data_IF_907113696313
#
_entry.id   IF_907113696313
#
_cell.length_a   1.000
_cell.length_b   1.000
_cell.length_c   1.000
_cell.angle_alpha   90.00
_cell.angle_beta   90.00
_cell.angle_gamma   90.00
#
_symmetry.space_group_name_H-M   'P 1'
#
loop_
_entity.id
_entity.type
_entity.pdbx_description
1 polymer ?
#
# COMPACT_ATOMS: atom_id res chain seq x y z
N UNK A 1 20.43 9.49 25.58
CA UNK A 1 19.34 8.88 25.63
C UNK A 1 18.65 10.09 24.76
N UNK A 2 17.44 9.27 24.11
CA UNK A 2 16.50 10.42 23.84
C UNK A 2 15.06 9.26 22.93
N UNK A 3 14.88 8.17 24.06
CA UNK A 3 13.98 7.33 23.65
C UNK A 3 12.57 8.18 23.01
N UNK A 4 13.01 8.38 22.11
CA UNK A 4 11.18 8.82 20.96
C UNK A 4 10.04 7.90 22.25
N UNK A 5 9.03 8.45 22.99
CA UNK A 5 8.30 8.16 23.74
C UNK A 5 7.26 7.27 22.08
N UNK A 6 6.58 6.23 21.90
CA UNK A 6 5.82 6.20 21.17
C UNK A 6 5.00 6.47 21.57
N UNK A 7 4.44 7.18 20.35
CA UNK A 7 3.18 7.90 20.45
C UNK A 7 1.84 7.09 20.40
N UNK A 8 1.18 6.90 21.48
CA UNK A 8 -0.32 6.06 21.18
C UNK A 8 -0.50 6.73 20.18
N UNK A 9 -1.07 6.62 18.85
CA UNK A 9 -1.03 7.49 17.63
C UNK A 9 -0.71 6.69 16.79
N UNK A 10 -1.80 5.59 16.42
CA UNK A 10 -2.00 4.69 15.12
C UNK A 10 -3.18 4.56 15.50
N UNK A 11 -3.75 4.13 14.07
CA UNK A 11 -4.90 3.59 14.10
C UNK A 11 -5.05 2.59 14.87
N UNK A 12 -4.95 2.39 16.46
CA UNK A 12 -4.66 1.25 17.56
C UNK A 12 -2.90 0.82 17.31
N UNK A 13 -3.04 -0.20 16.87
CA UNK A 13 -1.49 -1.05 16.42
C UNK A 13 -1.30 -0.88 14.79
N UNK A 14 -1.55 -0.02 14.02
CA UNK A 14 -1.51 0.25 12.57
C UNK A 14 -1.08 1.21 12.39
N UNK A 15 0.31 1.21 11.77
CA UNK A 15 1.29 2.13 11.06
C UNK A 15 0.52 2.81 10.30
N UNK A 16 1.02 4.19 9.48
CA UNK A 16 0.63 4.45 8.35
C UNK A 16 1.50 3.76 7.43
N UNK A 17 2.16 3.03 7.39
CA UNK A 17 3.26 2.33 6.28
C UNK A 17 2.46 1.40 5.79
N UNK A 18 2.53 1.06 4.37
CA UNK A 18 1.42 0.51 3.54
C UNK A 18 1.26 -1.25 4.03
N UNK A 19 2.01 -1.98 4.83
CA UNK A 19 2.36 -2.99 5.55
C UNK A 19 1.63 -3.04 7.04
N UNK A 20 1.29 -1.59 7.54
CA UNK A 20 0.95 -1.58 8.56
C UNK A 20 -0.13 -1.60 9.20
N UNK A 21 -1.41 -2.28 8.15
CA UNK A 21 -2.44 -2.58 8.02
C UNK A 21 -2.51 -4.52 8.53
N UNK A 22 -3.20 -4.47 9.61
CA UNK A 22 -3.23 -6.26 9.32
C UNK A 22 -3.78 -6.89 8.41
N UNK A 23 -4.84 -6.40 7.76
CA UNK A 23 -5.59 -6.80 6.59
C UNK A 23 -4.50 -6.81 5.02
N UNK A 24 -3.72 -6.00 4.88
CA UNK A 24 -2.32 -5.45 3.92
C UNK A 24 -1.39 -6.12 4.05
N UNK A 25 -1.10 -6.56 5.64
CA UNK A 25 0.02 -7.32 5.76
C UNK A 25 0.05 -8.73 5.22
N UNK A 26 -1.03 -9.02 5.99
CA UNK A 26 -2.41 -10.55 5.70
C UNK A 26 -1.99 -10.88 3.65
N UNK A 27 -2.80 -9.54 3.15
CA UNK A 27 -2.41 -9.85 1.72
C UNK A 27 -1.04 -10.00 1.02
N UNK A 28 -0.30 -9.39 1.94
CA UNK A 28 1.28 -9.30 0.87
C UNK A 28 1.59 -10.63 1.06
N UNK A 29 1.24 -11.33 2.16
CA UNK A 29 2.02 -12.74 2.36
C UNK A 29 1.38 -13.86 1.36
N UNK A 30 0.41 -13.29 0.49
CA UNK A 30 -0.33 -14.14 -0.94
C UNK A 30 0.41 -13.74 -2.05
N UNK A 31 1.53 -12.84 -1.87
CA UNK A 31 2.24 -12.83 -2.51
C UNK A 31 3.60 -13.75 -2.88
N UNK A 32 3.55 -14.51 -2.20
CA UNK A 32 4.25 -15.77 -1.79
C UNK A 32 4.22 -16.86 -3.13
N UNK A 33 2.53 -17.29 -2.88
CA UNK A 33 2.43 -18.04 -3.87
C UNK A 33 2.16 -17.17 -5.80
N UNK A 34 1.95 -16.31 -5.65
CA UNK A 34 2.11 -15.36 -7.10
C UNK A 34 3.38 -15.33 -8.25
N UNK A 35 3.02 -15.78 -8.89
CA UNK A 35 4.16 -16.05 -10.43
C UNK A 35 4.01 -14.94 -11.19
N UNK A 36 2.85 -13.81 -11.37
CA UNK A 36 2.44 -13.15 -12.12
C UNK A 36 2.23 -11.72 -11.66
N UNK A 37 2.52 -10.62 -12.46
CA UNK A 37 1.49 -9.36 -12.12
C UNK A 37 0.00 -9.59 -11.70
N UNK A 38 -1.03 -10.37 -12.56
CA UNK A 38 -1.98 -10.98 -12.92
C UNK A 38 -2.97 -10.46 -11.29
N UNK A 39 -1.62 -11.21 -10.10
CA UNK A 39 -2.52 -11.15 -8.92
C UNK A 39 -2.85 -9.25 -8.25
N UNK A 40 -1.95 -8.89 -8.45
CA UNK A 40 -1.98 -7.18 -8.13
C UNK A 40 -2.72 -6.78 -9.26
N UNK A 41 -2.89 -7.22 -10.52
CA UNK A 41 -3.92 -6.56 -11.53
C UNK A 41 -4.58 -6.19 -11.10
N UNK A 42 -5.23 -7.37 -10.63
CA UNK A 42 -6.92 -7.94 -10.55
C UNK A 42 -7.06 -6.96 -9.32
N UNK A 43 -6.43 -6.95 -8.13
CA UNK A 43 -6.84 -6.30 -6.72
C UNK A 43 -6.88 -4.56 -7.43
N UNK A 44 -5.95 -3.87 -8.12
CA UNK A 44 -5.95 -2.76 -8.71
C UNK A 44 -7.17 -1.93 -9.31
N UNK A 45 -7.44 -3.20 -10.78
CA UNK A 45 -8.54 -3.31 -11.71
C UNK A 45 -10.04 -3.17 -10.82
N UNK A 46 -10.20 -4.11 -9.81
CA UNK A 46 -11.70 -4.44 -9.07
C UNK A 46 -11.59 -3.00 -8.46
N UNK A 47 -10.82 -2.44 -7.67
CA UNK A 47 -10.83 -1.38 -6.39
C UNK A 47 -10.87 0.19 -7.58
N UNK A 48 -9.92 -0.08 -8.80
CA UNK A 48 -10.26 1.13 -9.52
C UNK A 48 -12.12 1.16 -9.87
N UNK A 49 -12.33 -0.09 -10.56
CA UNK A 49 -13.91 -0.37 -10.76
C UNK A 49 -15.04 -0.11 -9.98
N UNK A 50 -14.50 -0.30 -8.59
CA UNK A 50 -15.55 0.37 -7.38
C UNK A 50 -16.62 -0.80 -7.66
N UNK A 51 -16.29 -2.14 -7.29
CA UNK A 51 -16.96 -3.57 -7.75
C UNK A 51 -17.14 -3.39 -6.03
N UNK A 52 -16.27 -3.11 -5.19
CA UNK A 52 -16.23 -3.22 -3.90
C UNK A 52 -15.75 -2.16 -3.17
N UNK A 53 -16.14 -1.49 -1.43
CA UNK A 53 -15.47 -0.57 -1.29
C UNK A 53 -15.48 -1.34 0.61
N UNK A 54 -14.43 -0.38 1.13
CA UNK A 54 -14.45 -0.41 2.33
C UNK A 54 -12.62 -0.27 2.96
N UNK A 55 -12.46 0.04 4.52
CA UNK A 55 -11.34 -0.01 5.10
C UNK A 55 -10.18 -0.81 4.93
N UNK A 56 -10.71 -2.70 4.26
CA UNK A 56 -9.97 -3.44 3.99
C UNK A 56 -9.64 -3.46 2.72
N UNK A 57 -10.09 -2.90 1.76
CA UNK A 57 -9.84 -3.02 0.41
C UNK A 57 -9.40 -1.74 0.25
N UNK A 58 -9.45 -0.51 1.21
CA UNK A 58 -8.55 0.93 0.63
C UNK A 58 -6.85 0.04 1.30
N UNK A 59 -7.28 -0.40 2.26
CA UNK A 59 -5.59 -0.84 2.81
C UNK A 59 -4.46 -1.74 1.91
N UNK A 60 -5.55 -2.45 1.22
CA UNK A 60 -5.34 -3.91 0.59
C UNK A 60 -4.38 -2.71 -0.68
N UNK A 61 -5.35 -2.07 -1.22
CA UNK A 61 -5.17 -0.91 -2.55
C UNK A 61 -3.77 -0.23 -2.48
N UNK A 62 -3.61 -0.09 -1.15
CA UNK A 62 -2.12 1.13 -1.18
C UNK A 62 -1.36 -0.03 -1.19
N UNK A 63 -1.07 -1.19 -0.22
CA UNK A 63 -0.33 -2.07 -0.40
C UNK A 63 -0.22 -2.84 -1.73
N UNK A 64 -1.08 -3.19 -2.44
CA UNK A 64 -0.50 -3.33 -3.96
C UNK A 64 0.11 -2.05 -4.56
N UNK A 65 -0.24 -1.15 -4.86
CA UNK A 65 0.68 0.05 -5.05
C UNK A 65 1.68 0.29 -4.67
N UNK A 66 2.11 -0.06 -3.35
CA UNK A 66 3.51 0.11 -2.26
C UNK A 66 4.41 -0.99 -3.65
N UNK A 67 3.59 -2.64 -3.73
CA UNK A 67 3.88 -3.75 -4.46
C UNK A 67 4.98 -2.87 -5.52
N UNK A 68 3.82 -2.16 -6.58
CA UNK A 68 4.21 -1.55 -7.39
C UNK A 68 5.23 -0.58 -7.91
N UNK A 69 5.20 0.34 -6.47
CA UNK A 69 6.48 1.28 -6.35
C UNK A 69 7.83 1.09 -6.05
N UNK A 70 7.89 -0.18 -5.24
CA UNK A 70 8.66 -0.61 -4.67
C UNK A 70 9.66 -1.74 -6.30
N UNK A 71 8.86 -2.16 -6.96
CA UNK A 71 9.27 -2.77 -7.75
C UNK A 71 9.65 -1.94 -9.25
N UNK A 72 9.31 -0.79 -9.05
CA UNK A 72 9.95 0.44 -9.75
C UNK A 72 11.31 1.35 -9.11
N UNK A 73 11.56 1.01 -7.72
CA UNK A 73 12.67 0.99 -7.70
C UNK A 73 12.56 2.08 -6.44
N UNK A 74 11.23 2.15 -5.50
CA UNK A 74 11.04 2.54 -4.23
C UNK A 74 12.02 1.76 -3.40
N UNK A 75 12.15 2.23 -2.05
CA UNK A 75 12.86 1.59 -0.57
C UNK A 75 11.71 1.83 0.06
N UNK A 76 11.28 0.17 0.71
CA UNK A 76 10.22 0.67 1.33
C UNK A 76 11.09 0.59 2.69
N UNK A 77 9.78 0.87 4.14
CA UNK A 77 11.18 0.77 5.60
C UNK A 77 11.48 -0.34 5.28
N UNK A 78 12.62 -0.26 6.04
CA UNK A 78 13.49 -1.69 6.83
C UNK A 78 12.36 -2.02 8.34
N UNK A 79 11.40 -1.12 8.35
CA UNK A 79 10.26 -1.98 9.51
C UNK A 79 9.34 -2.53 8.68
N UNK A 80 9.15 -2.66 7.66
CA UNK A 80 8.23 -3.30 6.67
C UNK A 80 8.54 -4.53 6.77
N UNK A 81 7.74 -5.96 7.23
CA UNK A 81 7.95 -7.25 6.54
C UNK A 81 7.71 -7.44 5.39
N UNK A 82 8.55 -7.35 4.49
CA UNK A 82 8.67 -7.23 3.15
C UNK A 82 9.15 -8.35 2.60
N UNK A 83 9.40 -9.48 3.14
CA UNK A 83 10.18 -10.61 2.46
C UNK A 83 9.00 -11.17 1.05
N UNK A 84 8.22 -11.46 1.79
CA UNK A 84 7.19 -12.09 0.42
C UNK A 84 6.74 -10.97 -0.63
N UNK A 85 6.95 -9.50 -0.72
CA UNK A 85 7.33 -8.47 -1.42
C UNK A 85 8.42 -8.83 -2.60
N UNK A 86 9.61 -8.90 -1.60
CA UNK A 86 11.28 -9.06 -2.50
C UNK A 86 10.89 -10.54 -2.99
N UNK A 87 10.46 -11.56 -2.62
CA UNK A 87 10.33 -12.91 -2.94
C UNK A 87 9.68 -12.54 -4.40
N UNK A 88 8.29 -11.74 -4.71
CA UNK A 88 7.68 -11.76 -5.61
C UNK A 88 8.26 -10.77 -6.82
N UNK A 89 9.04 -9.89 -6.71
CA UNK A 89 9.70 -9.23 -7.03
C UNK A 89 10.71 -9.63 -7.83
N UNK A 90 11.14 -10.74 -7.18
CA UNK A 90 12.54 -11.69 -7.23
C UNK A 90 12.12 -12.66 -8.83
N UNK A 91 11.05 -12.90 -8.46
CA UNK A 91 9.99 -14.15 -9.49
C UNK A 91 10.01 -13.55 -10.52
N UNK A 92 8.96 -12.05 -10.67
CA UNK A 92 8.35 -11.45 -11.65
C UNK A 92 8.96 -10.39 -12.03
N UNK A 93 10.11 -9.74 -11.74
CA UNK A 93 10.70 -8.92 -12.15
C UNK A 93 10.07 -7.03 -11.56
N UNK A 94 10.54 -5.90 -12.62
CA UNK A 94 10.02 -4.98 -13.07
C UNK A 94 8.37 -4.61 -13.42
N UNK A 95 7.28 -3.59 -12.57
CA UNK A 95 6.30 -3.86 -12.75
C UNK A 95 6.12 -3.20 -14.25
N UNK A 96 4.55 -4.10 -14.78
CA UNK A 96 4.59 -3.43 -16.86
C UNK A 96 3.72 -1.79 -16.13
N UNK A 97 3.70 -0.93 -17.43
CA UNK A 97 3.19 0.44 -17.25
C UNK A 97 1.98 0.39 -17.04
N UNK A 98 1.36 -0.68 -17.55
CA UNK A 98 -0.24 -0.96 -17.29
C UNK A 98 -0.68 -1.14 -15.49
N UNK A 99 0.35 -1.96 -14.83
CA UNK A 99 -0.21 -2.01 -13.96
C UNK A 99 0.73 -1.12 -12.63
N UNK A 100 1.68 0.05 -13.57
CA UNK A 100 2.00 1.34 -12.51
C UNK A 100 0.90 2.71 -12.79
N UNK A 101 -0.07 2.11 -13.94
CA UNK A 101 -1.17 3.48 -14.48
C UNK A 101 -1.94 2.73 -13.34
N UNK A 102 -2.57 1.81 -13.12
CA UNK A 102 -3.69 1.20 -11.89
C UNK A 102 -2.74 1.70 -10.61
N UNK A 103 -1.87 1.24 -10.22
CA UNK A 103 -1.32 1.99 -8.72
C UNK A 103 -1.52 3.26 -8.68
N UNK A 104 -1.32 3.77 -9.34
CA UNK A 104 -1.37 5.47 -9.70
C UNK A 104 -2.86 5.66 -9.44
N UNK A 105 -3.91 5.11 -9.72
CA UNK A 105 -5.43 5.29 -10.25
C UNK A 105 -5.94 5.23 -8.43
N UNK A 106 -5.31 3.97 -8.25
CA UNK A 106 -5.96 3.27 -6.99
C UNK A 106 -5.41 4.65 -5.83
N UNK A 107 -3.86 4.99 -5.94
CA UNK A 107 -3.49 5.95 -4.89
C UNK A 107 -4.70 6.83 -5.34
N UNK A 108 -4.68 7.62 -6.09
CA UNK A 108 -5.87 9.04 -6.19
C UNK A 108 -6.68 8.75 -5.47
N UNK A 109 -7.64 7.47 -5.62
CA UNK A 109 -8.77 7.05 -5.15
C UNK A 109 -8.89 6.91 -3.69
N UNK A 110 -8.22 6.21 -3.45
CA UNK A 110 -7.97 6.08 -1.99
C UNK A 110 -7.12 6.84 -0.89
N UNK A 111 -6.78 7.65 -1.59
CA UNK A 111 -6.81 9.83 -0.96
C UNK A 111 -7.20 10.35 -0.91
N UNK A 112 -8.83 10.39 -1.32
CA UNK A 112 -9.80 11.10 -1.82
C UNK A 112 -10.67 10.64 -0.09
N UNK A 113 -11.99 10.74 -0.40
CA UNK A 113 -12.91 10.60 0.00
C UNK A 113 -13.07 8.94 0.29
N UNK A 114 -11.82 8.38 0.68
CA UNK A 114 -12.26 6.14 1.11
C UNK A 114 -12.59 6.26 2.27
N UNK A 115 -12.86 5.25 2.99
CA UNK A 115 -13.18 5.13 4.32
C UNK A 115 -11.95 4.70 4.72
N UNK A 116 -10.86 4.45 4.41
CA UNK A 116 -9.94 4.38 5.63
C UNK A 116 -9.24 5.75 5.43
N UNK A 117 -9.59 6.81 4.59
CA UNK A 117 -9.04 8.08 4.85
C UNK A 117 -9.63 8.89 6.00
N UNK A 118 -11.06 8.54 6.07
CA UNK A 118 -11.92 9.02 7.13
C UNK A 118 -11.49 8.70 8.51
N UNK A 119 -11.29 6.79 8.55
CA UNK A 119 -10.47 6.82 9.87
C UNK A 119 -9.14 7.42 10.21
N UNK A 120 -8.51 7.44 9.47
CA UNK A 120 -6.82 8.25 9.53
C UNK A 120 -7.53 10.05 10.07
N UNK A 121 -8.53 10.03 9.29
CA UNK A 121 -8.76 11.63 9.56
C UNK A 121 -9.28 11.89 11.06
N UNK A 122 -10.17 10.35 11.67
CA UNK A 122 -10.94 10.57 13.07
C UNK A 122 -9.55 10.22 14.19
N UNK A 123 -8.27 9.45 13.40
CA UNK A 123 -8.01 9.13 14.58
C UNK A 123 -6.30 10.66 14.42
N UNK A 124 -6.30 11.72 14.09
CA UNK A 124 -6.03 12.60 13.82
C UNK A 124 -4.19 12.13 13.07
N UNK A 125 -4.52 11.40 12.18
CA UNK A 125 -2.71 10.95 12.18
C UNK A 125 -2.85 10.77 10.13
N UNK A 126 -3.76 11.49 9.59
CA UNK A 126 -4.43 11.87 8.43
C UNK A 126 -2.81 12.57 7.11
N UNK A 127 -2.44 13.02 8.04
CA UNK A 127 -1.26 14.03 7.62
C UNK A 127 -0.19 12.70 6.85
N UNK A 128 0.31 12.54 7.76
CA UNK A 128 1.36 11.07 8.07
C UNK A 128 0.84 10.04 7.39
N UNK A 129 -0.12 9.52 7.10
CA UNK A 129 -1.05 8.45 5.90
C UNK A 129 -1.08 9.13 4.84
N UNK A 130 -1.45 10.65 4.44
CA UNK A 130 -1.45 11.03 3.14
C UNK A 130 -0.04 11.60 2.38
N UNK A 131 0.84 11.41 3.62
CA UNK A 131 2.62 11.36 3.13
C UNK A 131 3.33 10.62 2.35
N UNK A 132 2.92 9.43 3.18
CA UNK A 132 3.19 7.50 2.63
C UNK A 132 2.54 8.05 1.20
N UNK A 133 1.38 7.86 0.91
CA UNK A 133 0.47 7.60 0.10
C UNK A 133 1.08 8.34 -1.39
N UNK A 134 1.77 9.90 -0.76
CA UNK A 134 2.42 10.70 -1.76
C UNK A 134 3.33 10.21 -2.47
N UNK A 135 4.19 10.03 -1.16
CA UNK A 135 5.88 8.98 -1.25
C UNK A 135 5.71 8.09 -2.51
N UNK A 136 4.51 6.95 -2.46
CA UNK A 136 4.34 5.87 -2.92
C UNK A 136 3.86 6.39 -4.44
N UNK A 137 3.35 7.63 -4.51
CA UNK A 137 2.84 8.02 -5.85
C UNK A 137 3.76 8.07 -6.58
N UNK A 138 4.84 9.82 -5.94
CA UNK A 138 5.51 10.23 -6.82
C UNK A 138 7.05 8.90 -6.98
N UNK A 139 7.29 8.13 -6.24
CA UNK A 139 8.15 6.85 -6.87
C UNK A 139 7.45 6.10 -8.47
N UNK A 140 6.14 6.28 -8.71
CA UNK A 140 5.66 5.71 -9.59
C UNK A 140 5.86 6.25 -10.97
N UNK A 141 6.71 5.73 -11.94
CA UNK A 141 6.90 6.77 -13.23
C UNK A 141 5.51 7.16 -13.94
N UNK A 142 5.80 8.00 -14.93
CA UNK A 142 4.37 8.51 -15.35
C UNK A 142 3.83 7.57 -16.19
#
# INVERSE_FOLDING_TARGET
MSSVIATLGAMGTWSEEPFGNDTAADWAWELDEADSWAFITDVLQGYAAGDEEGQDLDAIAVAAAAVVAHGAGLALSEEDDTESVEGFLARVGAPPASVVALARTALDKVGGDSELAELWEESGEIDEWRATLTRLREALPA
#
